data_IF_785761310504
#
_entry.id   IF_785761310504
#
_cell.length_a   1.000
_cell.length_b   1.000
_cell.length_c   1.000
_cell.angle_alpha   90.00
_cell.angle_beta   90.00
_cell.angle_gamma   90.00
#
_symmetry.space_group_name_H-M   'P 1'
#
loop_
_entity.id
_entity.type
_entity.pdbx_description
1 polymer ?
#
# COMPACT_ATOMS: atom_id res chain seq x y z
N UNK A 1 -2.84 6.09 -9.65
CA UNK A 1 -3.51 6.03 -9.12
C UNK A 1 -4.28 4.53 -9.01
N UNK A 2 -5.48 4.90 -9.55
CA UNK A 2 -5.96 3.81 -10.41
C UNK A 2 -5.97 2.83 -10.94
N UNK A 3 -4.40 2.43 -11.56
CA UNK A 3 -3.70 1.20 -11.20
C UNK A 3 -3.29 0.23 -10.09
N UNK A 4 -3.26 1.07 -9.28
CA UNK A 4 -2.63 0.47 -7.84
C UNK A 4 -4.29 -0.19 -6.88
N UNK A 5 -4.62 0.85 -6.67
CA UNK A 5 -6.33 0.67 -6.34
C UNK A 5 -6.93 -0.75 -6.80
N UNK A 6 -6.53 -0.62 -8.19
CA UNK A 6 -7.43 -1.94 -8.79
C UNK A 6 -6.57 -3.16 -8.37
N UNK A 7 -5.51 -3.22 -8.67
CA UNK A 7 -4.01 -4.38 -8.41
C UNK A 7 -4.74 -4.64 -6.56
N UNK A 8 -4.40 -3.73 -5.56
CA UNK A 8 -4.66 -4.33 -4.35
C UNK A 8 -6.14 -4.49 -4.00
N UNK A 9 -7.39 -4.15 -4.95
CA UNK A 9 -8.38 -4.62 -4.57
C UNK A 9 -8.70 -6.20 -5.59
N UNK A 10 -7.95 -6.20 -6.40
CA UNK A 10 -8.19 -7.71 -7.50
C UNK A 10 -7.48 -8.94 -6.36
N UNK A 11 -6.24 -8.40 -5.67
CA UNK A 11 -5.47 -9.64 -4.82
C UNK A 11 -5.62 -9.31 -3.66
N UNK A 12 -6.47 -8.60 -2.79
CA UNK A 12 -6.20 -8.97 -1.27
C UNK A 12 -7.60 -9.05 -0.45
N UNK A 13 -8.58 -8.55 -1.64
CA UNK A 13 -10.03 -9.08 -1.29
C UNK A 13 -10.56 -7.89 -0.48
N UNK A 14 -12.02 -7.86 0.23
CA UNK A 14 -12.43 -6.96 0.78
C UNK A 14 -12.55 -8.15 1.98
N UNK A 15 -12.53 -7.60 3.11
CA UNK A 15 -13.23 -7.61 4.91
C UNK A 15 -13.66 -6.57 5.49
N UNK A 16 -15.28 -6.77 5.66
CA UNK A 16 -16.05 -6.03 6.45
C UNK A 16 -15.89 -5.94 8.02
N UNK A 17 -15.65 -7.03 8.22
CA UNK A 17 -15.14 -7.09 9.42
C UNK A 17 -14.13 -7.58 10.36
N UNK A 18 -13.64 -7.37 10.89
CA UNK A 18 -11.87 -7.50 11.47
C UNK A 18 -11.86 -8.61 11.52
N UNK A 19 -10.76 -9.26 11.65
CA UNK A 19 -10.17 -10.42 11.59
C UNK A 19 -8.52 -10.96 12.18
N UNK A 20 -8.62 -11.83 12.51
CA UNK A 20 -7.54 -12.01 13.82
C UNK A 20 -5.95 -12.60 12.64
N UNK A 21 -4.48 -11.82 13.14
CA UNK A 21 -2.90 -12.36 12.84
C UNK A 21 -2.99 -11.28 13.54
N UNK A 22 -2.52 -10.22 13.22
CA UNK A 22 -2.91 -8.67 13.18
C UNK A 22 -4.13 -8.13 13.11
N UNK A 23 -4.57 -7.46 14.54
CA UNK A 23 -6.06 -6.83 13.75
C UNK A 23 -6.14 -6.00 12.34
N UNK A 24 -6.87 -6.17 11.34
CA UNK A 24 -6.63 -6.42 9.81
C UNK A 24 -8.42 -6.51 9.57
N UNK A 25 -8.68 -5.09 8.85
CA UNK A 25 -9.85 -5.02 8.00
C UNK A 25 -9.91 -4.15 6.65
N UNK A 26 -10.83 -4.69 6.05
CA UNK A 26 -10.74 -3.81 5.18
C UNK A 26 -10.54 -4.60 3.85
N UNK A 27 -9.36 -4.15 3.41
CA UNK A 27 -8.38 -4.31 2.15
C UNK A 27 -6.60 -4.83 2.53
N UNK A 28 -7.11 -5.25 3.91
CA UNK A 28 -5.81 -5.71 4.74
C UNK A 28 -5.05 -4.39 5.36
N UNK A 29 -5.86 -3.17 5.45
CA UNK A 29 -5.29 -2.29 6.85
C UNK A 29 -5.53 -2.34 8.02
N UNK A 30 -4.02 -2.54 8.62
CA UNK A 30 -3.68 -2.75 10.17
C UNK A 30 -3.42 -1.96 11.37
N UNK A 31 -4.05 -0.48 10.83
CA UNK A 31 -4.21 0.14 11.90
C UNK A 31 -5.27 0.61 13.16
N UNK A 32 -5.54 1.84 13.64
CA UNK A 32 -6.80 1.55 14.49
C UNK A 32 -7.81 0.14 14.63
N UNK A 33 -7.20 -0.96 14.27
CA UNK A 33 -8.37 -2.01 14.08
C UNK A 33 -8.65 -2.79 15.82
N UNK A 34 -9.35 -2.97 15.58
CA UNK A 34 -10.23 -4.04 17.18
C UNK A 34 -10.69 -5.02 17.20
N UNK A 35 -11.10 -5.82 17.90
CA UNK A 35 -12.20 -6.94 17.99
C UNK A 35 -13.36 -6.47 18.43
N UNK A 36 -14.45 -6.97 16.90
CA UNK A 36 -15.45 -6.63 16.88
C UNK A 36 -16.00 -5.12 15.94
N UNK A 37 -14.85 -4.78 15.36
CA UNK A 37 -15.17 -3.66 14.47
C UNK A 37 -15.62 -4.41 13.36
N UNK A 38 -16.30 -3.40 12.47
CA UNK A 38 -17.57 -3.77 11.73
C UNK A 38 -17.59 -2.37 10.87
N UNK A 39 -16.86 -2.15 9.52
CA UNK A 39 -17.29 -1.00 8.68
C UNK A 39 -17.77 -1.45 7.37
N UNK A 40 -18.31 -0.38 6.40
CA UNK A 40 -19.03 -0.51 5.34
C UNK A 40 -17.97 -0.32 4.17
N UNK A 41 -18.43 -1.08 2.95
CA UNK A 41 -17.23 -0.95 2.05
C UNK A 41 -16.94 0.48 1.73
N UNK A 42 -17.60 1.29 2.06
CA UNK A 42 -17.11 3.40 1.66
C UNK A 42 -16.59 2.97 2.56
N UNK A 43 -16.25 2.73 3.87
CA UNK A 43 -15.40 3.34 4.80
C UNK A 43 -14.32 2.03 4.24
N UNK A 44 -14.46 1.09 4.16
CA UNK A 44 -13.09 0.02 3.37
C UNK A 44 -12.33 0.84 2.17
N UNK A 45 -12.75 1.59 0.85
CA UNK A 45 -12.39 1.89 0.49
C UNK A 45 -12.07 3.85 0.27
N UNK A 46 -12.18 4.23 1.95
CA UNK A 46 -11.50 5.46 2.04
C UNK A 46 -10.01 4.72 3.19
N UNK A 47 -9.93 3.79 3.71
CA UNK A 47 -8.89 3.61 4.49
C UNK A 47 -7.85 3.07 3.31
N UNK A 48 -8.57 2.36 2.29
CA UNK A 48 -8.12 1.89 0.99
C UNK A 48 -6.87 3.22 0.52
N UNK A 49 -7.59 4.13 0.27
CA UNK A 49 -7.18 5.51 -0.13
C UNK A 49 -6.16 6.12 1.09
N UNK A 50 -6.51 6.31 2.19
CA UNK A 50 -5.45 6.63 2.83
C UNK A 50 -4.15 5.56 3.18
N UNK A 51 -4.18 4.52 3.39
CA UNK A 51 -3.21 3.28 2.92
C UNK A 51 -2.16 3.74 1.68
N UNK A 52 -3.31 3.92 0.81
CA UNK A 52 -2.17 3.92 -0.69
C UNK A 52 -1.62 5.75 -0.46
N UNK A 53 -2.30 6.50 -0.04
CA UNK A 53 -1.41 8.27 0.10
C UNK A 53 -0.19 7.72 0.81
N UNK A 54 -0.13 7.39 2.05
CA UNK A 54 0.56 6.77 2.93
C UNK A 54 2.06 6.48 2.65
N UNK A 55 1.38 5.02 1.62
CA UNK A 55 2.81 4.61 0.71
C UNK A 55 3.36 5.24 -0.01
N UNK A 56 2.17 6.23 -1.04
CA UNK A 56 3.69 6.74 -1.81
C UNK A 56 3.85 7.49 -1.37
N UNK A 57 3.66 8.35 -0.32
CA UNK A 57 4.32 9.70 0.41
C UNK A 57 5.84 9.22 0.89
N UNK A 58 6.08 7.74 1.14
CA UNK A 58 7.17 7.06 1.13
C UNK A 58 7.94 6.48 0.85
N UNK A 59 7.49 5.93 -0.64
CA UNK A 59 7.72 5.36 -1.29
C UNK A 59 8.68 6.75 -2.54
N UNK A 60 8.37 7.84 -2.59
CA UNK A 60 8.55 9.02 -2.98
C UNK A 60 9.21 9.87 -2.06
N UNK A 61 9.76 9.66 -0.29
CA UNK A 61 10.49 10.11 0.50
C UNK A 61 11.81 9.20 0.30
N UNK A 62 11.61 8.02 -0.34
CA UNK A 62 12.58 6.78 0.01
C UNK A 62 13.69 6.97 -1.36
N UNK A 63 13.24 7.42 -2.53
CA UNK A 63 13.03 7.13 -3.73
C UNK A 63 12.42 7.93 -4.77
N UNK A 64 13.03 9.90 -4.51
CA UNK A 64 12.51 10.85 -4.81
C UNK A 64 12.37 10.47 -6.88
N UNK A 65 13.44 9.83 -7.04
CA UNK A 65 13.32 9.48 -8.79
C UNK A 65 11.95 9.36 -9.30
N UNK A 66 11.08 8.19 -8.08
CA UNK A 66 9.50 7.91 -8.61
C UNK A 66 8.55 9.20 -9.38
N UNK A 67 9.20 10.10 -8.16
CA UNK A 67 8.01 11.35 -8.57
C UNK A 67 8.34 11.73 -10.46
N UNK A 68 9.57 11.42 -11.25
CA UNK A 68 9.54 11.86 -12.32
C UNK A 68 9.35 10.21 -13.60
N UNK A 69 9.09 9.33 -13.31
CA UNK A 69 8.87 7.87 -13.48
C UNK A 69 7.36 7.85 -13.73
N UNK A 70 6.82 7.31 -15.08
CA UNK A 70 5.27 7.37 -15.25
C UNK A 70 4.88 6.63 -14.28
N UNK A 71 3.23 6.44 -13.96
CA UNK A 71 1.86 5.96 -13.10
C UNK A 71 2.59 4.53 -12.65
N UNK A 72 2.65 3.45 -13.60
CA UNK A 72 3.24 2.08 -13.47
C UNK A 72 3.95 1.78 -12.98
N UNK A 73 5.58 2.71 -13.03
CA UNK A 73 6.63 2.39 -12.19
C UNK A 73 6.33 2.66 -10.38
N UNK A 74 5.59 3.82 -10.49
CA UNK A 74 5.46 4.08 -8.63
C UNK A 74 4.48 3.52 -8.62
N UNK A 75 3.24 2.60 -9.30
CA UNK A 75 2.28 1.50 -8.64
C UNK A 75 2.94 -0.18 -8.45
N UNK A 76 3.71 0.25 -8.97
CA UNK A 76 4.74 -1.24 -9.11
C UNK A 76 5.28 -1.25 -7.77
N UNK A 77 6.06 0.03 -7.69
CA UNK A 77 6.83 -0.01 -5.73
C UNK A 77 5.72 0.40 -4.74
N UNK A 78 4.87 1.06 -4.75
CA UNK A 78 3.73 1.06 -3.77
C UNK A 78 3.28 -0.36 -3.49
N UNK A 79 3.24 -1.13 -4.62
CA UNK A 79 2.18 -2.68 -4.42
C UNK A 79 3.18 -3.24 -3.63
N UNK A 80 4.75 -3.80 -3.87
CA UNK A 80 5.59 -3.60 -3.05
C UNK A 80 5.70 -3.46 -1.77
N UNK A 81 5.65 -1.76 -1.34
CA UNK A 81 5.39 -1.57 -0.16
C UNK A 81 4.72 -1.94 0.65
N UNK A 82 3.63 -2.33 0.27
CA UNK A 82 2.11 -2.34 0.57
C UNK A 82 2.04 -3.86 0.98
N UNK A 83 2.71 -5.11 0.51
CA UNK A 83 3.05 -6.60 0.74
C UNK A 83 3.88 -6.42 1.72
N UNK A 84 5.22 -5.47 2.01
CA UNK A 84 6.37 -6.04 2.16
C UNK A 84 6.58 -4.98 3.49
N UNK A 85 6.10 -4.30 3.28
CA UNK A 85 6.48 -2.92 4.13
C UNK A 85 7.47 -1.72 3.77
N UNK A 86 7.29 -0.52 4.25
CA UNK A 86 8.24 0.45 3.54
C UNK A 86 10.19 0.24 4.06
N UNK A 87 9.87 -0.60 5.26
CA UNK A 87 11.27 -0.95 6.16
C UNK A 87 12.06 -1.57 4.99
N UNK A 88 10.97 -2.81 4.46
CA UNK A 88 12.04 -4.07 3.29
C UNK A 88 12.21 -3.19 2.46
N UNK A 89 11.18 -2.55 1.68
CA UNK A 89 12.02 -1.55 0.53
C UNK A 89 12.88 -0.45 0.35
N UNK A 90 13.07 -0.23 1.71
CA UNK A 90 14.36 0.72 2.11
C UNK A 90 15.54 -0.07 2.08
N UNK A 91 15.89 -1.19 2.57
CA UNK A 91 16.81 -1.56 3.11
C UNK A 91 17.72 -2.60 1.42
N UNK A 92 16.53 -2.81 0.35
CA UNK A 92 15.98 -3.54 0.01
C UNK A 92 16.98 -3.35 -1.34
N UNK A 93 17.77 -4.46 -2.35
CA UNK A 93 18.65 -4.10 -3.52
C UNK A 93 17.05 -3.51 -4.84
N UNK A 94 16.55 -4.13 -4.77
CA UNK A 94 15.28 -3.29 -5.34
C UNK A 94 15.56 -1.80 -5.50
N UNK A 95 15.28 -1.58 -4.30
CA UNK A 95 15.64 -0.24 -3.97
C UNK A 95 16.62 0.91 -4.73
N UNK A 96 17.83 0.03 -4.05
CA UNK A 96 19.15 0.08 -4.76
C UNK A 96 18.71 0.50 -6.65
N UNK A 97 18.65 -0.85 -6.97
CA UNK A 97 17.94 -0.56 -8.80
C UNK A 97 17.42 0.43 -9.26
N UNK A 98 16.40 0.99 -8.68
CA UNK A 98 14.52 2.34 -8.51
C UNK A 98 15.71 3.33 -8.95
N UNK A 99 16.83 3.67 -7.96
CA UNK A 99 17.60 4.83 -7.67
C UNK A 99 18.89 4.53 -8.52
N UNK A 100 19.18 3.64 -9.07
CA UNK A 100 20.16 4.16 -10.35
C UNK A 100 19.47 4.32 -11.48
N UNK A 101 20.47 5.86 -12.04
CA UNK A 101 20.54 6.28 -12.82
C UNK A 101 21.12 5.38 -14.12
N UNK A 102 20.31 5.13 -15.13
CA UNK A 102 21.36 4.87 -15.96
C UNK A 102 22.33 5.68 -16.64
#
# INVERSE_FOLDING_TARGET
MKTLTNLIKTFEGLRLQAYQGVWTIGYGHTGCVAKGLVITEQQANTLLLQDISKIINQALAISPILAEVGENRLSAICDFIFNLGVGRYKYSTLRRCVDAKE
#
